data_IF_846681893526
#
_entry.id   IF_846681893526
#
_cell.length_a   1.000
_cell.length_b   1.000
_cell.length_c   1.000
_cell.angle_alpha   90.00
_cell.angle_beta   90.00
_cell.angle_gamma   90.00
#
_symmetry.space_group_name_H-M   'P 1'
#
loop_
_entity.id
_entity.type
_entity.pdbx_description
1 polymer ?
#
# COMPACT_ATOMS: atom_id res chain seq x y z
N UNK A 1 -13.05 -13.43 13.43
CA UNK A 1 -13.62 -12.44 12.83
C UNK A 1 -15.40 -12.87 13.00
N UNK A 2 -16.07 -11.80 12.80
CA UNK A 2 -17.43 -11.72 12.42
C UNK A 2 -18.05 -11.16 11.34
N UNK A 3 -17.68 -10.43 10.54
CA UNK A 3 -17.87 -9.26 9.24
C UNK A 3 -19.05 -10.26 8.51
N UNK A 4 -18.71 -11.47 7.82
CA UNK A 4 -20.17 -11.88 6.85
C UNK A 4 -21.36 -12.28 7.81
N UNK A 5 -21.34 -12.43 9.38
CA UNK A 5 -22.68 -12.03 9.60
C UNK A 5 -23.52 -10.67 10.21
N UNK A 6 -22.31 -10.05 10.77
CA UNK A 6 -22.73 -8.79 10.58
C UNK A 6 -23.60 -8.06 9.54
N UNK A 7 -22.46 -8.50 7.87
CA UNK A 7 -23.11 -8.11 6.76
C UNK A 7 -24.59 -8.56 6.42
N UNK A 8 -25.13 -10.10 6.92
CA UNK A 8 -26.19 -10.75 6.41
C UNK A 8 -27.38 -9.88 7.46
N UNK A 9 -27.31 -9.40 9.00
CA UNK A 9 -27.79 -8.72 9.64
C UNK A 9 -28.34 -7.07 8.78
N UNK A 10 -26.91 -6.58 7.81
CA UNK A 10 -27.78 -5.67 7.25
C UNK A 10 -28.78 -5.71 5.91
N UNK A 11 -28.00 -6.97 5.61
CA UNK A 11 -29.09 -7.34 4.60
C UNK A 11 -30.65 -7.56 5.17
N UNK A 12 -30.75 -8.10 5.98
CA UNK A 12 -32.08 -8.15 6.82
C UNK A 12 -32.17 -7.25 7.44
N UNK A 13 -31.85 -6.08 7.54
CA UNK A 13 -32.25 -4.67 8.13
C UNK A 13 -32.89 -3.89 6.87
N UNK A 14 -32.62 -4.10 5.62
CA UNK A 14 -32.59 -2.91 4.44
C UNK A 14 -31.67 -2.26 4.79
N UNK A 15 -30.21 -2.11 5.33
CA UNK A 15 -29.39 -1.14 5.59
C UNK A 15 -28.24 -1.46 4.84
N UNK A 16 -27.74 -1.61 3.85
CA UNK A 16 -26.79 -2.11 2.99
C UNK A 16 -25.71 -0.88 3.44
N UNK A 17 -24.29 -1.03 3.98
CA UNK A 17 -23.36 -0.04 3.72
C UNK A 17 -23.22 0.32 2.32
N UNK A 18 -23.19 1.76 2.40
CA UNK A 18 -23.16 2.56 1.39
C UNK A 18 -21.91 3.21 1.55
N UNK A 19 -21.02 2.99 0.03
CA UNK A 19 -19.83 2.90 -0.53
C UNK A 19 -20.07 3.57 -1.78
N UNK A 20 -18.69 5.17 -1.74
CA UNK A 20 -18.48 5.67 -2.81
C UNK A 20 -16.81 5.18 -3.38
N UNK A 21 -16.99 5.08 -4.41
CA UNK A 21 -15.34 4.41 -4.73
C UNK A 21 -14.77 5.74 -5.72
N UNK A 22 -13.69 5.78 -5.47
CA UNK A 22 -12.79 7.38 -5.85
C UNK A 22 -12.09 6.74 -7.33
N UNK A 23 -11.79 6.16 -8.41
CA UNK A 23 -11.23 6.09 -9.02
C UNK A 23 -11.40 4.58 -9.47
N UNK A 24 -11.71 4.55 -11.30
CA UNK A 24 -12.27 2.81 -11.15
C UNK A 24 -11.22 2.47 -12.36
N UNK A 25 -10.06 2.21 -11.56
CA UNK A 25 -8.88 1.76 -12.35
C UNK A 25 -8.56 0.16 -12.25
N UNK A 26 -7.43 -0.71 -12.49
CA UNK A 26 -7.37 -2.03 -12.51
C UNK A 26 -7.84 -2.45 -10.98
N UNK A 27 -7.48 -1.68 -9.92
CA UNK A 27 -7.79 -2.16 -8.40
C UNK A 27 -9.17 -2.49 -8.49
N UNK A 28 -9.99 -1.30 -9.07
CA UNK A 28 -11.44 -1.23 -8.53
C UNK A 28 -12.16 -2.55 -9.42
N UNK A 29 -11.56 -2.69 -10.74
CA UNK A 29 -11.97 -3.72 -11.48
C UNK A 29 -12.56 -4.61 -10.67
N UNK A 30 -10.94 -5.25 -9.40
CA UNK A 30 -10.84 -6.30 -9.15
C UNK A 30 -11.61 -6.47 -8.05
N UNK A 31 -11.93 -4.97 -6.95
CA UNK A 31 -12.83 -5.00 -6.50
C UNK A 31 -14.27 -5.23 -6.33
N UNK A 32 -15.00 -4.45 -7.47
CA UNK A 32 -16.23 -4.51 -8.25
C UNK A 32 -16.54 -6.11 -8.87
N UNK A 33 -15.54 -6.91 -9.26
CA UNK A 33 -16.03 -8.43 -9.24
C UNK A 33 -16.22 -8.96 -7.93
N UNK A 34 -15.88 -8.90 -6.95
CA UNK A 34 -16.36 -8.82 -5.86
C UNK A 34 -18.01 -8.49 -4.64
N UNK A 35 -17.21 -7.16 -4.47
CA UNK A 35 -18.66 -6.69 -4.44
C UNK A 35 -19.98 -6.55 -5.42
N UNK A 36 -20.08 -7.01 -6.21
CA UNK A 36 -21.56 -7.14 -6.61
C UNK A 36 -22.11 -8.92 -6.11
N UNK A 37 -21.05 -9.22 -5.70
CA UNK A 37 -21.07 -11.04 -4.66
C UNK A 37 -21.41 -10.62 -3.29
N UNK A 38 -21.50 -9.45 -3.00
CA UNK A 38 -20.92 -9.34 -1.26
C UNK A 38 -22.90 -8.84 -0.89
N UNK A 39 -23.46 -9.34 -0.05
CA UNK A 39 -24.81 -9.31 0.18
C UNK A 39 -24.16 -7.83 1.51
N UNK A 40 -25.06 -6.98 1.40
CA UNK A 40 -25.03 -6.13 2.34
C UNK A 40 -24.00 -4.74 2.27
N UNK A 41 -23.31 -5.23 1.06
CA UNK A 41 -22.55 -3.30 0.29
C UNK A 41 -23.02 -2.98 -0.73
N UNK A 42 -23.17 -1.91 -0.82
CA UNK A 42 -24.11 -1.10 -1.76
C UNK A 42 -23.05 -0.22 -2.95
N UNK A 43 -22.78 -0.37 -3.29
CA UNK A 43 -21.45 0.62 -4.48
C UNK A 43 -22.46 1.87 -4.85
N UNK A 44 -22.84 2.80 -3.99
CA UNK A 44 -23.70 3.73 -4.29
C UNK A 44 -23.23 4.79 -5.81
N UNK A 45 -22.09 5.39 -5.92
CA UNK A 45 -21.41 6.04 -6.80
C UNK A 45 -20.23 5.35 -7.19
N UNK A 46 -19.71 5.53 -8.35
CA UNK A 46 -17.92 5.21 -8.94
C UNK A 46 -17.49 6.57 -9.59
N UNK A 47 -16.72 7.76 -8.80
CA UNK A 47 -16.17 8.75 -9.46
C UNK A 47 -15.15 8.04 -10.43
N UNK A 48 -14.78 8.59 -11.39
CA UNK A 48 -13.33 8.61 -12.20
C UNK A 48 -13.62 9.29 -13.37
N UNK A 49 -12.91 10.46 -13.71
CA UNK A 49 -12.17 11.29 -14.81
C UNK A 49 -12.73 10.73 -15.98
N UNK A 50 -12.77 9.18 -16.46
CA UNK A 50 -13.28 8.73 -17.44
C UNK A 50 -14.55 7.77 -17.06
N UNK A 51 -15.60 8.44 -17.63
CA UNK A 51 -16.58 7.08 -17.42
C UNK A 51 -17.27 6.63 -18.36
N UNK A 52 -16.72 6.26 -19.70
CA UNK A 52 -16.35 5.32 -20.58
C UNK A 52 -15.31 4.38 -20.10
N UNK A 53 -14.11 4.61 -19.23
CA UNK A 53 -13.48 3.55 -18.36
C UNK A 53 -14.28 2.98 -17.66
N UNK A 54 -14.81 3.93 -16.60
CA UNK A 54 -15.11 3.02 -15.72
C UNK A 54 -16.76 2.15 -16.36
N UNK A 55 -17.24 2.67 -17.09
CA UNK A 55 -18.20 1.35 -17.53
C UNK A 55 -17.66 0.08 -18.23
N UNK A 56 -16.64 0.44 -18.69
CA UNK A 56 -15.51 -0.83 -19.47
C UNK A 56 -15.25 -1.55 -18.37
N UNK A 57 -14.94 -1.08 -17.37
CA UNK A 57 -14.56 -2.05 -16.28
C UNK A 57 -15.25 -2.73 -15.06
N UNK A 58 -16.56 -2.24 -15.34
CA UNK A 58 -17.89 -3.08 -14.21
C UNK A 58 -18.23 -3.56 -15.71
N UNK A 59 -18.44 -3.46 -16.97
CA UNK A 59 -18.21 -4.66 -17.80
C UNK A 59 -17.42 -6.52 -17.60
N UNK A 60 -16.03 -5.71 -17.53
CA UNK A 60 -15.09 -6.73 -17.02
C UNK A 60 -15.28 -6.98 -15.83
N UNK A 61 -15.81 -6.65 -14.69
CA UNK A 61 -16.19 -7.18 -13.63
C UNK A 61 -17.33 -8.07 -13.42
N UNK A 62 -18.02 -8.32 -14.49
CA UNK A 62 -19.35 -8.91 -15.19
C UNK A 62 -20.63 -8.08 -14.28
N UNK A 63 -20.35 -6.46 -14.33
CA UNK A 63 -21.58 -6.18 -13.72
C UNK A 63 -22.63 -5.83 -15.31
N UNK A 64 -24.23 -6.01 -15.02
CA UNK A 64 -24.92 -5.61 -16.06
C UNK A 64 -25.28 -3.87 -16.39
N UNK A 65 -25.75 -3.41 -17.33
CA UNK A 65 -25.84 -1.98 -17.32
C UNK A 65 -26.93 -1.89 -16.47
N UNK A 66 -28.35 -2.57 -16.02
CA UNK A 66 -28.53 -2.16 -15.46
C UNK A 66 -28.24 -2.00 -13.84
N UNK A 67 -26.98 -2.36 -13.44
CA UNK A 67 -26.59 -2.49 -12.10
C UNK A 67 -25.97 -0.89 -12.25
N UNK A 68 -25.52 0.04 -13.32
CA UNK A 68 -25.24 1.32 -13.18
C UNK A 68 -25.83 2.25 -13.75
N UNK A 69 -27.18 2.05 -13.77
CA UNK A 69 -28.09 2.90 -14.66
C UNK A 69 -28.49 4.00 -14.06
N UNK A 70 -27.84 4.01 -12.90
CA UNK A 70 -28.69 5.81 -12.47
C UNK A 70 -28.05 6.56 -12.66
N UNK A 71 -28.69 7.37 -12.69
CA UNK A 71 -28.76 8.83 -13.20
C UNK A 71 -28.43 10.27 -12.18
N UNK A 72 -28.40 9.41 -10.79
CA UNK A 72 -28.08 10.79 -9.72
C UNK A 72 -28.42 9.30 -8.66
N UNK A 73 -27.57 10.19 -7.37
CA UNK A 73 -27.57 9.40 -6.41
C UNK A 73 -28.83 9.02 -5.34
N UNK A 74 -29.91 9.77 -5.69
CA UNK A 74 -31.55 9.39 -5.35
C UNK A 74 -31.65 8.11 -5.81
N UNK A 75 -31.26 8.30 -7.37
CA UNK A 75 -31.74 6.82 -8.16
C UNK A 75 -31.15 6.09 -7.37
N UNK A 76 -29.87 5.88 -7.51
CA UNK A 76 -29.13 4.83 -7.16
C UNK A 76 -29.33 4.45 -6.02
N UNK A 77 -29.83 4.96 -5.23
CA UNK A 77 -30.60 4.31 -3.53
C UNK A 77 -31.44 4.18 -3.73
N UNK A 78 -32.65 4.52 -4.41
CA UNK A 78 -33.92 3.98 -4.69
C UNK A 78 -33.90 3.14 -5.29
N UNK A 79 -32.67 2.83 -6.23
CA UNK A 79 -33.30 1.18 -6.94
C UNK A 79 -32.12 0.12 -6.56
N UNK A 80 -31.03 0.54 -6.30
CA UNK A 80 -29.70 -0.36 -5.37
C UNK A 80 -29.16 -0.32 -6.45
N UNK A 81 -28.95 0.61 -7.70
CA UNK A 81 -27.74 0.90 -8.90
C UNK A 81 -26.95 1.70 -8.41
N UNK A 82 -25.89 1.58 -9.21
CA UNK A 82 -24.95 2.76 -8.88
C UNK A 82 -24.52 3.57 -9.96
N UNK A 83 -24.48 4.52 -9.67
CA UNK A 83 -24.30 6.57 -10.46
C UNK A 83 -23.20 6.45 -10.67
N UNK A 84 -22.42 6.72 -11.91
CA UNK A 84 -21.44 6.93 -12.81
C UNK A 84 -21.10 8.63 -12.91
N UNK A 85 -20.00 9.33 -11.94
CA UNK A 85 -19.83 10.45 -12.42
C UNK A 85 -18.33 11.06 -12.12
N UNK A 86 -17.84 12.03 -13.11
CA UNK A 86 -16.34 12.41 -13.22
C UNK A 86 -16.42 13.30 -11.74
N UNK A 87 -17.30 13.52 -10.94
CA UNK A 87 -16.91 14.71 -9.94
C UNK A 87 -16.99 13.95 -8.07
N UNK A 88 -15.90 13.67 -8.27
CA UNK A 88 -15.43 12.94 -7.02
C UNK A 88 -15.95 13.82 -5.88
N UNK A 89 -16.00 15.16 -5.78
CA UNK A 89 -16.15 15.67 -4.73
C UNK A 89 -17.71 16.05 -4.36
N UNK A 90 -18.55 15.78 -5.58
CA UNK A 90 -19.77 15.58 -5.50
C UNK A 90 -20.21 14.35 -4.97
N UNK A 91 -19.73 13.55 -5.21
CA UNK A 91 -19.97 11.97 -4.21
C UNK A 91 -19.23 11.87 -3.40
N UNK A 92 -18.52 12.50 -2.72
CA UNK A 92 -18.31 12.47 -1.63
C UNK A 92 -18.85 13.32 -0.05
N UNK A 93 -19.37 14.34 -1.01
CA UNK A 93 -20.02 15.43 0.03
C UNK A 93 -21.77 14.66 -0.17
N UNK A 94 -22.16 13.84 -0.42
CA UNK A 94 -23.10 12.62 -0.10
C UNK A 94 -23.17 12.68 1.32
N UNK A 95 -24.12 13.05 2.15
CA UNK A 95 -25.18 12.86 3.86
C UNK A 95 -24.77 11.14 3.91
N UNK A 96 -25.53 10.50 2.71
CA UNK A 96 -26.08 9.12 2.87
C UNK A 96 -24.66 7.93 3.25
N UNK A 97 -23.24 8.30 2.37
CA UNK A 97 -22.43 7.45 2.38
C UNK A 97 -21.87 7.22 3.55
N UNK A 98 -21.70 5.67 3.80
CA UNK A 98 -20.84 5.35 5.51
C UNK A 98 -19.23 5.18 4.88
N UNK A 99 -18.96 5.09 3.59
CA UNK A 99 -17.38 4.78 3.61
C UNK A 99 -17.23 5.24 2.17
N UNK A 100 -15.95 6.02 1.84
CA UNK A 100 -15.18 6.32 0.59
C UNK A 100 -13.95 5.69 0.45
N UNK A 101 -14.08 5.20 -0.40
CA UNK A 101 -12.54 4.28 -0.84
C UNK A 101 -12.06 5.07 -2.04
N UNK A 102 -10.99 5.14 -1.61
CA UNK A 102 -9.99 6.03 -2.16
C UNK A 102 -9.12 5.20 -3.49
N UNK A 103 -9.15 5.24 -4.58
CA UNK A 103 -8.15 4.11 -5.04
C UNK A 103 -7.99 4.89 -6.56
N UNK A 104 -7.04 6.10 -6.96
CA UNK A 104 -6.85 6.96 -7.61
C UNK A 104 -5.70 6.45 -8.09
N UNK A 105 -4.74 5.97 -6.85
CA UNK A 105 -3.15 5.75 -7.22
C UNK A 105 -2.79 7.36 -7.45
N UNK A 106 -2.90 8.26 -6.80
CA UNK A 106 -2.27 9.84 -7.49
C UNK A 106 -2.45 10.30 -6.14
N UNK A 107 -1.02 10.67 -5.34
CA UNK A 107 -1.07 11.24 -3.85
C UNK A 107 -2.16 12.54 -3.80
N UNK A 108 -1.53 13.48 -4.48
CA UNK A 108 -2.15 14.61 -4.44
C UNK A 108 -3.60 14.45 -4.49
N UNK A 109 -4.23 13.89 -5.40
CA UNK A 109 -6.03 13.57 -5.64
C UNK A 109 -6.39 12.67 -4.00
N UNK A 110 -5.59 11.84 -3.14
CA UNK A 110 -6.15 11.11 -2.54
C UNK A 110 -6.47 11.66 -1.28
N UNK A 111 -4.88 12.62 -1.11
CA UNK A 111 -4.90 13.68 0.19
C UNK A 111 -6.02 14.66 0.27
N UNK A 112 -6.62 15.08 -1.10
CA UNK A 112 -7.41 15.61 -1.08
C UNK A 112 -8.91 15.40 -0.61
N UNK A 113 -9.19 13.78 -1.33
CA UNK A 113 -10.30 13.43 -1.59
C UNK A 113 -10.33 12.81 0.48
N UNK A 114 -9.67 12.34 0.94
CA UNK A 114 -9.52 12.35 2.17
C UNK A 114 -9.64 13.34 3.11
N UNK A 115 -9.07 14.55 2.71
CA UNK A 115 -9.40 15.46 3.45
C UNK A 115 -10.90 15.92 3.40
N UNK A 116 -11.44 16.23 2.27
CA UNK A 116 -13.12 15.91 2.14
C UNK A 116 -13.36 14.97 2.56
N UNK A 117 -13.18 13.47 2.27
CA UNK A 117 -14.40 12.53 3.51
C UNK A 117 -14.22 13.28 4.93
N UNK A 118 -13.06 13.24 5.50
CA UNK A 118 -12.96 13.67 6.85
C UNK A 118 -14.09 14.85 6.95
N UNK A 119 -13.70 15.56 6.23
CA UNK A 119 -14.37 16.94 6.52
C UNK A 119 -16.66 16.55 6.48
N UNK A 120 -16.90 16.06 5.54
CA UNK A 120 -17.67 15.20 5.33
C UNK A 120 -18.64 14.11 6.43
N UNK A 121 -17.66 13.63 7.38
CA UNK A 121 -17.57 12.68 8.59
C UNK A 121 -17.81 11.25 7.94
N UNK A 122 -17.09 11.26 7.09
CA UNK A 122 -16.54 9.68 6.22
C UNK A 122 -16.15 8.76 6.52
N UNK A 123 -16.13 7.72 6.98
CA UNK A 123 -15.13 6.85 7.02
C UNK A 123 -14.23 6.83 5.64
N UNK A 124 -12.91 6.24 5.80
CA UNK A 124 -11.88 6.20 4.86
C UNK A 124 -11.19 4.54 4.41
N UNK A 125 -11.37 4.17 3.41
CA UNK A 125 -10.29 3.08 3.09
C UNK A 125 -9.28 3.64 2.15
N UNK A 126 -8.25 3.64 2.22
CA UNK A 126 -6.76 4.11 1.44
C UNK A 126 -6.28 3.06 1.05
N UNK A 127 -6.90 3.21 -0.53
CA UNK A 127 -6.04 2.30 -1.48
C UNK A 127 -4.66 2.64 -2.03
N UNK A 128 -4.94 3.92 -2.48
CA UNK A 128 -4.03 5.15 -2.37
C UNK A 128 -2.51 4.58 -1.77
N UNK A 129 -1.44 3.95 -1.48
CA UNK A 129 -0.42 3.67 -0.27
C UNK A 129 0.43 4.99 -0.55
N UNK A 130 0.83 5.09 -2.13
CA UNK A 130 1.38 6.11 -2.67
C UNK A 130 0.88 7.69 -1.54
N UNK A 131 -0.10 7.77 -1.40
CA UNK A 131 -1.02 8.92 -0.88
C UNK A 131 -0.75 8.92 0.42
N UNK A 132 -1.15 7.60 1.17
CA UNK A 132 -0.41 7.11 2.60
C UNK A 132 0.43 7.35 3.21
N UNK A 133 1.74 7.52 2.21
CA UNK A 133 3.30 7.33 2.76
C UNK A 133 3.47 8.56 2.80
N UNK A 134 3.27 9.15 1.38
CA UNK A 134 3.82 10.98 1.52
C UNK A 134 2.50 11.98 2.53
N UNK A 135 1.33 11.45 3.46
CA UNK A 135 0.84 12.13 4.05
C UNK A 135 -0.26 11.44 5.09
N UNK A 136 -0.15 9.86 5.23
CA UNK A 136 -1.12 9.17 5.87
C UNK A 136 -1.08 9.19 7.55
N UNK A 137 0.10 9.13 8.19
CA UNK A 137 0.06 9.95 9.48
C UNK A 137 -0.75 11.29 9.57
N UNK A 138 -0.77 12.06 9.05
CA UNK A 138 -1.55 13.21 9.41
C UNK A 138 -2.78 12.94 9.14
N UNK A 139 -3.38 12.78 8.15
CA UNK A 139 -4.55 12.01 7.82
C UNK A 139 -5.35 11.16 8.46
N UNK A 140 -4.27 10.38 9.32
CA UNK A 140 -5.01 9.18 10.36
C UNK A 140 -5.76 9.96 11.49
N UNK A 141 -4.43 10.87 11.89
CA UNK A 141 -4.93 11.89 13.03
C UNK A 141 -5.63 13.03 12.85
N UNK A 142 -5.87 13.21 11.62
CA UNK A 142 -7.08 14.33 11.19
C UNK A 142 -8.02 13.48 11.11
N UNK A 143 -8.43 12.24 10.97
CA UNK A 143 -9.83 11.08 10.59
C UNK A 143 -10.06 11.05 11.98
N UNK A 144 -9.27 10.46 12.82
CA UNK A 144 -9.33 10.16 14.44
C UNK A 144 -10.11 11.51 15.30
N UNK A 145 -9.62 12.78 14.97
CA UNK A 145 -10.19 14.01 15.57
C UNK A 145 -11.41 14.60 15.06
N UNK A 146 -11.84 13.84 13.58
CA UNK A 146 -12.97 13.99 13.55
C UNK A 146 -14.19 12.98 13.95
N UNK A 147 -13.78 11.91 14.92
CA UNK A 147 -14.47 10.62 14.75
C UNK A 147 -14.78 9.64 13.66
N UNK A 148 -13.84 9.77 12.66
CA UNK A 148 -14.15 8.78 11.62
C UNK A 148 -12.69 7.67 11.40
N UNK A 149 -12.96 6.71 10.70
CA UNK A 149 -12.08 5.93 10.86
C UNK A 149 -11.30 5.56 9.09
N UNK A 150 -9.77 6.18 9.54
CA UNK A 150 -9.08 6.10 8.45
C UNK A 150 -8.73 4.71 8.40
N UNK A 151 -8.24 3.76 7.37
CA UNK A 151 -7.90 2.74 7.28
C UNK A 151 -7.42 2.30 5.95
N UNK A 152 -6.19 1.01 5.77
CA UNK A 152 -5.90 0.74 5.20
C UNK A 152 -6.71 -0.33 3.98
N UNK A 153 -6.29 -0.53 3.10
CA UNK A 153 -6.74 -1.95 2.22
C UNK A 153 -6.27 -3.01 2.65
N UNK A 154 -7.84 -4.30 3.24
CA UNK A 154 -7.36 -5.58 2.83
C UNK A 154 -7.19 -5.99 1.39
N UNK A 155 -6.28 -7.03 1.55
CA UNK A 155 -6.32 -7.69 0.27
C UNK A 155 -4.67 -7.21 -0.42
N UNK A 156 -4.32 -5.66 -0.09
CA UNK A 156 -3.22 -5.47 -0.28
C UNK A 156 -1.99 -5.53 0.97
N UNK A 157 -0.97 -6.05 0.76
CA UNK A 157 0.34 -6.57 1.57
C UNK A 157 0.28 -5.63 2.74
N UNK A 158 0.40 -4.14 3.14
CA UNK A 158 0.08 -3.55 4.05
C UNK A 158 -0.69 -4.14 5.28
N UNK A 159 -2.05 -4.18 4.58
CA UNK A 159 -3.10 -4.03 5.99
C UNK A 159 -2.64 -5.72 6.18
N UNK A 160 -2.31 -6.84 5.22
CA UNK A 160 -2.42 -8.16 5.99
C UNK A 160 -1.02 -8.28 6.67
N UNK A 161 0.35 -7.65 6.14
CA UNK A 161 1.50 -7.36 7.06
C UNK A 161 1.11 -6.83 9.25
N UNK A 162 0.21 -6.28 9.00
CA UNK A 162 -0.11 -4.88 9.93
C UNK A 162 -0.67 -6.36 11.03
N UNK A 163 -2.09 -7.30 10.25
CA UNK A 163 -2.24 -8.11 10.73
C UNK A 163 -1.48 -9.44 11.38
N UNK A 164 -0.34 -9.44 10.86
CA UNK A 164 0.42 -10.41 11.16
C UNK A 164 1.59 -9.89 12.15
N UNK A 165 1.74 -8.93 12.50
CA UNK A 165 2.18 -7.77 13.45
C UNK A 165 1.40 -7.89 14.93
N UNK A 166 0.24 -7.40 14.20
CA UNK A 166 -1.09 -7.26 15.64
C UNK A 166 -0.97 -8.54 16.13
N UNK A 167 -1.18 -9.83 15.50
CA UNK A 167 -1.49 -10.78 16.31
C UNK A 167 -0.41 -11.75 17.17
N UNK A 168 0.88 -11.00 16.06
CA UNK A 168 1.84 -11.56 17.13
C UNK A 168 2.19 -10.38 18.22
N UNK A 169 1.93 -9.28 18.78
CA UNK A 169 2.14 -8.73 19.74
C UNK A 169 1.14 -9.06 20.58
N UNK A 170 -0.65 -9.34 19.90
CA UNK A 170 -1.78 -9.36 21.02
C UNK A 170 -1.15 -11.17 21.59
N UNK A 171 -0.62 -11.75 21.23
CA UNK A 171 -0.17 -13.41 21.60
C UNK A 171 1.19 -12.98 22.73
N UNK A 172 1.92 -11.72 22.94
CA UNK A 172 2.93 -11.40 23.41
C UNK A 172 4.41 -12.30 22.95
N UNK A 173 4.23 -12.07 21.60
CA UNK A 173 5.50 -12.70 20.88
C UNK A 173 6.31 -11.35 20.32
N UNK A 174 7.35 -11.39 20.52
CA UNK A 174 8.44 -10.42 19.74
C UNK A 174 8.35 -10.32 17.96
N UNK A 175 8.20 -9.03 17.68
CA UNK A 175 8.46 -9.19 16.01
C UNK A 175 9.88 -8.86 15.85
N UNK A 176 10.43 -9.80 15.28
CA UNK A 176 11.54 -9.48 14.71
C UNK A 176 11.77 -8.91 13.48
N UNK A 177 10.93 -9.24 12.33
CA UNK A 177 10.12 -8.48 10.93
C UNK A 177 9.59 -8.90 10.38
N UNK A 178 8.81 -8.01 9.69
CA UNK A 178 7.77 -8.72 8.94
C UNK A 178 7.55 -7.98 7.14
N UNK A 179 7.18 -8.37 6.22
CA UNK A 179 6.99 -7.72 5.41
C UNK A 179 6.71 -9.17 4.07
N UNK A 180 7.22 -9.04 3.11
CA UNK A 180 6.66 -9.41 1.69
C UNK A 180 7.81 -10.02 1.14
N UNK A 181 7.21 -11.15 -0.33
CA UNK A 181 7.90 -11.21 -1.44
C UNK A 181 7.52 -10.18 -2.23
N UNK A 182 8.78 -10.53 -3.33
CA UNK A 182 8.81 -10.07 -4.41
C UNK A 182 9.87 -10.49 -5.38
N UNK A 183 9.79 -10.15 -6.81
CA UNK A 183 10.98 -10.42 -7.77
C UNK A 183 11.64 -9.73 -7.34
N UNK A 184 12.96 -9.64 -7.61
CA UNK A 184 13.93 -8.46 -7.80
C UNK A 184 14.93 -9.00 -7.41
N UNK A 185 15.89 -8.09 -8.47
CA UNK A 185 17.15 -8.01 -8.89
C UNK A 185 18.11 -6.99 -8.95
N UNK A 186 19.51 -6.93 -8.49
CA UNK A 186 20.06 -5.34 -8.14
C UNK A 186 19.72 -4.78 -9.49
N UNK A 187 19.76 -4.74 -10.13
CA UNK A 187 20.16 -4.23 -11.90
C UNK A 187 18.55 -3.58 -11.97
N UNK A 188 17.73 -4.11 -11.38
CA UNK A 188 15.78 -3.91 -11.84
C UNK A 188 16.03 -2.41 -11.38
N UNK A 189 16.68 -1.46 -10.55
CA UNK A 189 16.46 -0.07 -9.80
C UNK A 189 16.37 0.83 -10.89
N UNK A 190 17.44 0.21 -12.31
CA UNK A 190 17.88 0.69 -13.40
C UNK A 190 16.80 0.82 -14.91
N UNK A 191 15.41 0.20 -14.29
CA UNK A 191 14.48 -0.74 -15.65
C UNK A 191 13.73 0.58 -15.84
N UNK A 192 13.31 1.15 -16.50
CA UNK A 192 12.30 2.13 -17.51
C UNK A 192 11.13 1.02 -17.64
N UNK A 193 10.00 2.20 -18.34
CA UNK A 193 8.47 1.84 -18.65
C UNK A 193 9.48 1.52 -20.04
N UNK A 194 10.18 1.66 -20.54
CA UNK A 194 10.78 0.99 -22.21
C UNK A 194 11.45 -0.25 -22.13
N UNK A 195 12.04 -0.52 -20.98
CA UNK A 195 13.11 -1.74 -20.44
C UNK A 195 12.20 -2.64 -20.14
N UNK A 196 11.72 -2.48 -19.46
CA UNK A 196 11.01 -3.31 -18.05
C UNK A 196 10.03 -4.88 -18.90
N UNK A 197 9.37 -4.58 -20.09
CA UNK A 197 9.00 -5.38 -21.09
C UNK A 197 9.76 -6.74 -21.29
N UNK A 198 11.03 -6.64 -21.48
CA UNK A 198 11.99 -7.74 -21.43
C UNK A 198 12.38 -8.47 -20.11
N UNK A 199 11.56 -8.01 -19.26
CA UNK A 199 11.70 -8.63 -17.79
C UNK A 199 10.22 -9.27 -17.43
N UNK A 200 9.07 -8.77 -17.72
CA UNK A 200 8.04 -9.15 -17.24
C UNK A 200 7.80 -10.19 -18.78
N UNK A 201 7.93 -10.60 -19.55
CA UNK A 201 7.43 -11.65 -20.49
C UNK A 201 8.53 -12.75 -19.96
N UNK A 202 9.47 -12.68 -18.92
CA UNK A 202 10.06 -14.00 -18.74
C UNK A 202 8.99 -14.78 -17.78
N UNK A 203 8.10 -14.38 -17.18
CA UNK A 203 7.40 -14.64 -16.14
C UNK A 203 5.94 -14.22 -16.39
N UNK A 204 5.36 -13.56 -16.91
CA UNK A 204 3.90 -13.36 -17.55
C UNK A 204 3.65 -13.86 -18.25
N UNK A 205 2.35 -14.32 -18.46
CA UNK A 205 2.13 -14.87 -19.89
C UNK A 205 1.03 -13.47 -20.00
N UNK A 206 1.53 -12.12 -21.18
CA UNK A 206 0.62 -11.32 -21.09
C UNK A 206 0.45 -11.31 -22.77
N UNK A 207 -1.17 -11.70 -23.14
CA UNK A 207 -1.17 -11.50 -24.89
C UNK A 207 -0.83 -10.18 -25.49
N UNK A 208 -1.66 -8.99 -25.03
CA UNK A 208 -1.13 -7.96 -25.70
C UNK A 208 -0.48 -6.62 -24.51
N UNK A 209 1.02 -6.57 -24.97
CA UNK A 209 1.56 -5.79 -24.00
C UNK A 209 0.88 -4.32 -23.97
N UNK A 210 -0.12 -3.67 -25.27
CA UNK A 210 -0.90 -2.43 -24.91
C UNK A 210 -1.75 -2.48 -23.53
N UNK A 211 -2.35 -3.55 -23.50
CA UNK A 211 -3.17 -3.38 -22.53
C UNK A 211 -2.78 -3.06 -20.84
N UNK A 212 -1.64 -3.61 -20.74
CA UNK A 212 -0.85 -3.10 -19.04
C UNK A 212 -0.25 -1.70 -19.09
N UNK A 213 0.01 -0.74 -18.13
CA UNK A 213 0.97 0.26 -17.63
C UNK A 213 1.81 -0.34 -16.97
N UNK A 214 3.13 0.11 -18.35
CA UNK A 214 4.47 -0.14 -18.33
C UNK A 214 5.31 0.57 -17.00
N UNK A 215 4.20 1.79 -16.72
CA UNK A 215 5.48 2.39 -15.27
C UNK A 215 5.13 1.68 -14.34
N UNK A 216 3.29 1.25 -13.81
CA UNK A 216 3.18 0.69 -13.00
C UNK A 216 3.88 -0.54 -12.54
N UNK A 217 4.17 -1.36 -13.63
CA UNK A 217 4.96 -2.58 -13.19
C UNK A 217 6.22 -2.21 -13.39
N UNK A 218 6.53 -1.40 -13.68
CA UNK A 218 8.28 -1.01 -13.31
C UNK A 218 8.59 -0.92 -12.06
N UNK A 219 7.48 -0.36 -11.34
CA UNK A 219 7.43 0.30 -9.92
C UNK A 219 7.65 -1.18 -9.34
N UNK A 220 7.02 -1.73 -9.33
CA UNK A 220 6.99 -3.30 -9.22
C UNK A 220 7.97 -3.56 -8.76
N UNK A 221 9.36 -3.86 -9.76
CA UNK A 221 9.93 -3.86 -10.16
C UNK A 221 11.75 -3.69 -9.56
N UNK A 222 11.45 -2.15 -9.69
CA UNK A 222 12.58 -1.37 -9.68
C UNK A 222 12.66 -1.18 -8.05
N UNK A 223 11.65 -1.82 -6.86
CA UNK A 223 11.65 -1.59 -5.77
C UNK A 223 10.91 -0.34 -5.09
N UNK A 224 10.40 0.32 -5.82
CA UNK A 224 9.69 1.96 -5.40
C UNK A 224 8.40 0.79 -4.90
N UNK A 225 7.79 0.05 -5.48
CA UNK A 225 6.06 -0.12 -4.69
C UNK A 225 6.86 -1.03 -3.45
N UNK A 226 7.82 -1.54 -3.28
CA UNK A 226 8.26 -2.25 -2.12
C UNK A 226 8.39 -1.36 -0.78
N UNK A 227 8.86 -0.59 -1.07
CA UNK A 227 9.55 0.81 -0.45
C UNK A 227 8.52 1.82 0.31
N UNK A 228 7.36 1.99 -0.95
CA UNK A 228 6.38 2.43 -0.40
C UNK A 228 5.44 1.77 0.66
N UNK A 229 5.01 0.46 0.11
CA UNK A 229 4.30 -0.55 1.25
C UNK A 229 5.11 -1.31 2.46
N UNK A 230 6.48 -0.69 2.76
CA UNK A 230 7.22 -1.38 3.74
C UNK A 230 7.00 0.07 4.86
N UNK A 231 6.99 0.72 4.17
CA UNK A 231 6.75 2.63 4.83
C UNK A 231 5.43 2.29 5.51
N UNK A 232 4.45 2.05 4.57
CA UNK A 232 3.07 2.05 5.34
C UNK A 232 2.75 1.14 6.36
N UNK A 233 3.77 -0.08 6.41
CA UNK A 233 3.79 -1.23 7.63
C UNK A 233 4.70 -0.47 8.80
N UNK A 234 5.66 0.11 8.46
CA UNK A 234 6.47 0.63 9.22
C UNK A 234 5.54 1.64 10.03
N UNK A 235 4.92 3.03 9.14
CA UNK A 235 4.28 3.86 10.14
C UNK A 235 2.70 3.48 10.82
N UNK A 236 2.32 2.09 10.36
CA UNK A 236 1.08 1.70 10.72
C UNK A 236 1.24 0.93 12.33
N UNK A 237 2.55 0.55 12.39
CA UNK A 237 2.83 -1.21 13.55
C UNK A 237 4.09 -0.40 14.57
N UNK A 238 4.96 0.51 13.82
CA UNK A 238 5.67 1.19 14.86
C UNK A 238 7.27 0.68 14.09
N UNK A 239 7.31 -0.55 13.42
CA UNK A 239 8.41 -1.04 13.02
C UNK A 239 9.68 -0.12 12.10
N UNK A 240 10.76 -0.20 12.42
CA UNK A 240 11.61 0.82 11.53
C UNK A 240 12.42 0.44 10.69
N UNK A 241 12.18 1.02 9.41
CA UNK A 241 13.46 0.66 7.99
C UNK A 241 14.69 -0.03 8.83
N UNK A 242 15.43 -0.78 7.76
CA UNK A 242 16.83 -0.93 8.10
C UNK A 242 17.45 0.26 7.92
N UNK A 243 18.84 0.39 8.56
CA UNK A 243 20.00 1.70 8.11
C UNK A 243 19.89 1.98 6.53
N UNK A 244 20.25 0.85 5.75
CA UNK A 244 20.45 0.90 4.52
C UNK A 244 19.19 1.25 3.32
N UNK A 245 17.66 0.79 4.03
CA UNK A 245 16.77 0.38 3.57
C UNK A 245 16.67 -1.09 3.00
N UNK A 246 15.36 -1.38 2.52
CA UNK A 246 15.39 -2.86 1.86
C UNK A 246 16.84 -3.64 1.33
N UNK A 247 17.10 -4.47 2.22
CA UNK A 247 18.19 -5.31 1.34
C UNK A 247 17.79 -6.39 0.48
N UNK A 248 16.16 -6.84 -0.23
CA UNK A 248 15.76 -7.99 -0.35
C UNK A 248 16.70 -9.34 -0.52
N UNK A 249 16.86 -10.02 0.51
CA UNK A 249 17.33 -11.01 0.27
C UNK A 249 17.11 -12.44 -0.37
N UNK A 250 17.86 -13.28 -1.25
CA UNK A 250 17.13 -14.21 -1.63
C UNK A 250 16.72 -15.14 -0.45
N UNK A 251 15.39 -15.41 -0.47
CA UNK A 251 14.97 -16.20 0.75
C UNK A 251 13.90 -17.08 -0.17
N UNK A 252 13.79 -18.58 -0.01
CA UNK A 252 12.54 -19.63 0.53
C UNK A 252 11.76 -18.93 1.25
N UNK A 253 10.62 -19.45 1.01
CA UNK A 253 9.24 -19.09 2.28
C UNK A 253 9.16 -20.60 3.32
N UNK A 254 10.10 -21.03 3.64
CA UNK A 254 10.56 -22.06 4.49
C UNK A 254 12.00 -21.79 4.99
N UNK A 255 12.51 -20.28 4.24
CA UNK A 255 13.70 -20.09 4.99
C UNK A 255 13.67 -18.56 5.94
N UNK A 256 12.59 -18.09 6.23
CA UNK A 256 12.31 -16.77 6.28
C UNK A 256 12.77 -16.28 7.65
N UNK A 257 12.53 -17.11 8.74
CA UNK A 257 13.51 -17.43 9.80
C UNK A 257 15.01 -17.21 10.32
N UNK A 258 15.93 -18.42 8.96
CA UNK A 258 17.28 -17.93 9.43
C UNK A 258 17.59 -16.60 8.49
N UNK A 259 16.61 -15.81 7.17
CA UNK A 259 17.34 -14.92 6.69
C UNK A 259 16.81 -13.75 7.29
N UNK A 260 15.35 -13.96 8.01
CA UNK A 260 15.08 -12.15 8.83
C UNK A 260 15.19 -12.36 9.78
N UNK A 261 16.69 -12.41 10.20
CA UNK A 261 16.69 -12.02 11.41
C UNK A 261 17.82 -11.37 11.52
N UNK A 262 18.95 -10.72 13.34
CA UNK A 262 19.47 -9.81 12.78
C UNK A 262 21.10 -10.69 12.32
N UNK A 263 21.34 -9.76 11.87
CA UNK A 263 23.23 -10.13 11.26
C UNK A 263 24.03 -10.92 12.53
N UNK A 264 23.80 -10.62 13.31
CA UNK A 264 24.11 -10.82 14.92
C UNK A 264 24.07 -12.60 15.65
N UNK A 265 23.08 -12.78 14.78
CA UNK A 265 22.64 -14.08 15.18
C UNK A 265 22.42 -14.98 13.55
N UNK A 266 23.23 -14.26 13.20
CA UNK A 266 23.44 -15.04 11.58
C UNK A 266 22.60 -14.80 10.71
N UNK A 267 21.52 -13.93 10.49
CA UNK A 267 20.64 -13.43 8.83
C UNK A 267 20.87 -12.09 8.40
N UNK A 268 20.18 -11.56 8.19
CA UNK A 268 21.05 -10.74 6.92
C UNK A 268 20.10 -8.72 7.61
N UNK A 269 19.81 -9.02 8.74
CA UNK A 269 18.92 -7.81 9.14
C UNK A 269 19.67 -6.61 9.83
N UNK A 270 19.80 -5.68 9.57
CA UNK A 270 20.71 -5.19 10.25
C UNK A 270 20.04 -4.15 11.60
N UNK A 271 18.84 -4.25 12.25
CA UNK A 271 18.55 -4.44 13.42
C UNK A 271 16.90 -5.50 13.53
N UNK A 272 16.57 -5.94 14.77
CA UNK A 272 15.86 -6.32 15.58
C UNK A 272 14.27 -4.75 14.72
N UNK A 273 12.76 -5.82 15.28
CA UNK A 273 11.81 -4.74 15.03
C UNK A 273 11.64 -4.17 13.36
N UNK A 274 12.05 -4.62 12.59
CA UNK A 274 11.96 -4.00 11.42
C UNK A 274 11.45 -4.98 9.70
N UNK A 275 11.35 -3.81 8.94
CA UNK A 275 10.75 -4.19 7.92
C UNK A 275 11.99 -4.82 6.41
N UNK A 276 11.47 -6.02 6.07
CA UNK A 276 12.53 -6.44 4.71
C UNK A 276 11.27 -6.80 3.68
N UNK A 277 11.65 -7.17 2.20
CA UNK A 277 10.89 -7.58 1.31
C UNK A 277 12.00 -8.56 0.99
N UNK A 278 11.86 -10.08 0.49
CA UNK A 278 12.64 -11.21 0.22
C UNK A 278 11.95 -11.44 -1.45
N UNK A 279 13.63 -11.56 -2.04
CA UNK A 279 13.61 -11.83 -3.09
C UNK A 279 12.73 -13.18 -3.88
N UNK A 280 12.74 -13.61 -4.63
CA UNK A 280 12.43 -14.88 -5.83
C UNK A 280 13.05 -14.86 -6.36
N UNK A 281 14.17 -13.87 -6.69
CA UNK A 281 15.47 -14.45 -7.47
C UNK A 281 16.70 -14.83 -7.11
N UNK A 282 17.78 -15.40 -6.88
CA UNK A 282 18.86 -15.21 -6.32
C UNK A 282 19.61 -14.15 -6.68
N UNK A 283 21.17 -13.83 -6.17
CA UNK A 283 21.97 -12.59 -6.69
C UNK A 283 22.52 -12.75 -8.59
N UNK A 284 22.32 -13.70 -8.90
CA UNK A 284 22.80 -14.57 -10.16
C UNK A 284 21.29 -14.46 -11.14
N UNK A 285 20.25 -14.01 -10.76
CA UNK A 285 19.00 -13.87 -11.53
C UNK A 285 18.40 -14.99 -11.54
N UNK A 286 18.48 -16.36 -10.93
CA UNK A 286 18.21 -17.77 -10.92
C UNK A 286 16.91 -17.53 -9.91
N UNK A 287 15.68 -18.34 -10.44
CA UNK A 287 14.69 -18.40 -8.95
C UNK A 287 15.03 -19.01 -7.96
N UNK A 288 14.71 -18.83 -6.94
CA UNK A 288 14.41 -19.18 -5.49
C UNK A 288 13.66 -20.18 -5.58
N UNK A 289 13.35 -21.41 -5.12
CA UNK A 289 12.73 -22.23 -4.87
C UNK A 289 11.99 -22.31 -3.92
N UNK A 290 10.88 -22.25 -3.91
CA UNK A 290 9.50 -21.98 -3.18
C UNK A 290 9.72 -20.51 -2.23
N UNK A 291 10.03 -19.61 -3.56
CA UNK A 291 9.99 -18.46 -2.91
C UNK A 291 8.61 -17.62 -2.91
N UNK A 292 8.48 -17.02 -2.32
CA UNK A 292 7.08 -15.84 -1.82
C UNK A 292 6.99 -15.02 -2.19
N UNK A 293 7.21 -14.71 -3.58
CA UNK A 293 6.86 -13.50 -4.26
C UNK A 293 5.77 -13.12 -4.30
N UNK A 294 3.96 -13.71 -4.04
CA UNK A 294 3.10 -13.02 -3.74
C UNK A 294 2.86 -12.71 -2.32
N UNK A 295 3.78 -13.16 -1.38
CA UNK A 295 3.21 -13.33 0.52
C UNK A 295 3.32 -12.92 0.66
N UNK A 296 2.95 -12.48 2.07
CA UNK A 296 3.05 -11.41 3.57
C UNK A 296 3.96 -12.60 4.65
N UNK A 297 4.71 -12.10 5.10
CA UNK A 297 5.32 -12.61 6.11
C UNK A 297 5.41 -11.96 7.94
N UNK A 298 5.95 -12.50 8.46
CA UNK A 298 6.39 -12.50 9.86
C UNK A 298 7.32 -12.96 10.25
N UNK A 299 8.49 -13.00 11.13
CA UNK A 299 9.24 -13.23 11.97
C UNK A 299 8.93 -13.26 13.62
N UNK A 300 9.04 -13.72 14.42
CA UNK A 300 8.56 -13.69 15.77
C UNK A 300 9.81 -14.22 16.68
N UNK A 301 10.07 -13.88 17.59
CA UNK A 301 11.41 -14.18 18.70
C UNK A 301 10.56 -14.89 19.78
N UNK A 302 11.20 -16.22 19.92
CA UNK A 302 10.12 -17.44 21.33
C UNK A 302 10.80 -16.82 22.43
N UNK A 303 10.16 -16.24 23.93
CA UNK A 303 10.87 -15.87 24.77
C UNK A 303 10.54 -17.14 25.72
N UNK A 304 11.53 -17.56 25.73
CA UNK A 304 12.44 -18.52 26.78
C UNK A 304 12.72 -20.48 26.21
N UNK A 305 12.93 -20.91 26.79
CA UNK A 305 13.25 -22.37 26.26
C UNK A 305 11.87 -22.98 25.77
N UNK A 306 10.38 -23.01 26.58
CA UNK A 306 9.37 -23.24 26.80
C UNK A 306 8.08 -22.95 25.25
N UNK A 307 8.50 -21.46 24.57
CA UNK A 307 8.03 -21.03 24.01
C UNK A 307 8.88 -21.34 22.55
N UNK A 308 10.47 -21.85 23.18
CA UNK A 308 10.83 -22.07 21.47
C UNK A 308 10.53 -23.94 21.58
N UNK A 309 10.60 -24.73 22.26
CA UNK A 309 9.80 -26.08 22.35
C UNK A 309 8.20 -26.19 21.53
N UNK A 310 7.79 -25.39 22.11
CA UNK A 310 6.09 -25.15 21.62
C UNK A 310 6.53 -24.88 20.11
N UNK A 311 7.04 -24.02 19.45
CA UNK A 311 7.65 -23.94 18.06
C UNK A 311 7.70 -25.06 17.09
N UNK A 312 8.88 -26.11 18.29
CA UNK A 312 9.06 -27.29 17.52
C UNK A 312 7.90 -28.18 17.70
N UNK A 313 7.51 -28.26 18.44
CA UNK A 313 6.22 -29.26 18.51
C UNK A 313 4.66 -29.03 17.82
N UNK A 314 4.26 -27.52 17.77
CA UNK A 314 3.72 -27.39 16.35
C UNK A 314 3.90 -27.02 15.29
N UNK A 315 5.56 -27.44 14.52
CA UNK A 315 6.11 -27.36 13.25
C UNK A 315 6.09 -25.84 12.76
N UNK A 316 6.21 -25.16 13.81
CA UNK A 316 6.61 -24.06 12.98
C UNK A 316 7.62 -23.46 12.33
N UNK A 317 7.89 -22.69 11.39
CA UNK A 317 9.19 -22.71 10.41
C UNK A 317 10.20 -22.06 11.31
N UNK A 318 10.96 -22.75 11.61
CA UNK A 318 12.10 -22.31 12.88
C UNK A 318 13.42 -21.59 12.25
N UNK A 319 14.39 -21.30 12.98
CA UNK A 319 15.69 -21.04 12.65
C UNK A 319 16.40 -22.11 12.74
N UNK A 320 17.88 -22.39 12.66
CA UNK A 320 18.61 -23.81 12.98
C UNK A 320 18.51 -23.39 14.52
N UNK A 321 18.89 -22.37 15.36
CA UNK A 321 18.68 -22.32 17.02
C UNK A 321 17.27 -22.67 17.28
N UNK A 322 16.40 -22.14 16.40
CA UNK A 322 14.81 -22.87 17.28
C UNK A 322 14.17 -21.56 18.00
N UNK A 323 15.27 -20.54 17.85
CA UNK A 323 14.61 -19.33 18.54
C UNK A 323 13.96 -18.46 17.95
N UNK A 324 14.22 -18.57 16.51
CA UNK A 324 13.43 -17.69 15.61
C UNK A 324 12.52 -18.38 14.83
N UNK A 325 10.70 -17.70 14.90
CA UNK A 325 9.95 -18.95 13.90
C UNK A 325 9.23 -18.03 13.11
N UNK A 326 9.19 -18.30 12.04
CA UNK A 326 8.12 -17.23 10.70
C UNK A 326 6.72 -18.22 10.58
N UNK A 327 5.46 -17.36 10.51
CA UNK A 327 4.99 -17.41 9.53
C UNK A 327 4.43 -16.60 8.22
N UNK A 328 4.16 -17.13 7.64
CA UNK A 328 4.00 -16.72 5.80
C UNK A 328 2.03 -17.10 5.70
N UNK A 329 1.42 -16.23 5.03
CA UNK A 329 0.76 -15.85 3.94
C UNK A 329 1.22 -16.16 2.47
N UNK A 330 0.57 -17.02 2.21
CA UNK A 330 1.31 -17.87 0.47
C UNK A 330 1.05 -16.83 -0.76
N UNK A 331 -0.39 -15.89 -0.69
CA UNK A 331 -0.78 -15.14 -1.82
C UNK A 331 -1.30 -13.85 -1.30
N UNK A 332 -1.61 -13.27 -1.56
CA UNK A 332 -2.87 -11.97 -1.81
C UNK A 332 -3.73 -11.82 -2.33
N UNK A 333 -4.83 -11.30 -2.49
CA UNK A 333 -5.76 -10.93 -3.76
C UNK A 333 -6.43 -9.72 -3.34
N UNK A 334 -5.35 -8.66 -4.34
CA UNK A 334 -5.62 -7.11 -4.24
C UNK A 334 -6.97 -6.87 -4.55
N UNK A 335 -7.65 -5.78 -3.98
CA UNK A 335 -8.95 -5.62 -4.21
C UNK A 335 -10.05 -6.46 -4.01
N UNK A 336 -9.78 -8.10 -4.62
CA UNK A 336 -11.09 -8.79 -4.21
C UNK A 336 -11.46 -9.08 -2.57
N UNK A 337 -10.06 -8.99 -1.92
CA UNK A 337 -10.71 -8.77 -0.48
C UNK A 337 -11.01 -7.34 0.25
N UNK A 338 -11.25 -6.84 0.10
CA UNK A 338 -11.33 -4.84 0.13
C UNK A 338 -12.63 -5.33 1.14
N UNK A 339 -13.96 -5.86 0.72
CA UNK A 339 -14.75 -6.12 1.51
C UNK A 339 -14.63 -6.47 3.59
N UNK A 340 -13.75 -6.74 3.28
CA UNK A 340 -13.16 -6.96 4.77
C UNK A 340 -12.74 -5.47 5.38
N UNK A 341 -12.18 -4.29 4.91
CA UNK A 341 -12.00 -3.03 5.27
C UNK A 341 -13.30 -2.27 5.57
N UNK A 342 -14.06 -2.59 4.19
CA UNK A 342 -15.20 -1.87 4.16
C UNK A 342 -15.59 -2.49 5.07
N UNK A 343 -16.34 -3.75 5.23
CA UNK A 343 -16.99 -4.18 6.34
C UNK A 343 -16.70 -3.55 7.86
N UNK A 344 -15.55 -3.65 8.39
CA UNK A 344 -14.48 -3.79 9.04
C UNK A 344 -15.22 -2.03 10.31
N UNK A 345 -14.52 -1.50 9.06
CA UNK A 345 -14.88 0.06 8.94
C UNK A 345 -16.12 0.83 9.54
N UNK A 346 -17.00 0.10 8.75
CA UNK A 346 -18.04 0.37 9.30
C UNK A 346 -19.03 -0.29 9.81
N UNK A 347 -18.75 -1.53 10.35
CA UNK A 347 -19.46 -2.29 11.06
C UNK A 347 -18.70 -2.57 12.78
N UNK A 348 -17.80 -1.97 12.93
CA UNK A 348 -16.98 -2.42 13.75
C UNK A 348 -15.89 -1.60 14.87
N UNK A 349 -16.29 -0.09 13.86
CA UNK A 349 -15.13 0.74 13.70
C UNK A 349 -13.68 0.72 13.83
N UNK A 350 -13.43 -0.22 13.45
CA UNK A 350 -11.78 -1.03 13.44
C UNK A 350 -11.25 -0.77 11.97
N UNK A 351 -10.05 -0.34 11.95
CA UNK A 351 -9.38 -0.21 10.49
C UNK A 351 -8.76 -1.42 10.61
N UNK A 352 -8.44 -1.85 9.21
CA UNK A 352 -7.21 -3.36 9.13
C UNK A 352 -5.93 -2.33 8.90
N UNK A 353 -5.69 -1.48 9.45
CA UNK A 353 -3.84 -0.64 9.11
C UNK A 353 -4.58 0.71 9.11
N UNK A 354 -3.82 1.10 10.12
CA UNK A 354 -3.69 2.74 10.61
C UNK A 354 -2.74 2.97 10.44
N UNK A 355 -2.28 4.40 10.30
CA UNK A 355 -1.05 4.60 10.70
C UNK A 355 -0.92 5.84 12.05
N UNK A 356 -0.03 5.28 12.27
CA UNK A 356 0.16 5.72 13.91
C UNK A 356 0.79 6.47 14.19
N UNK A 357 2.34 6.55 13.27
CA UNK A 357 3.48 7.75 13.51
C UNK A 357 4.37 7.74 12.21
N UNK A 358 5.47 8.66 12.20
CA UNK A 358 5.86 8.79 10.87
C UNK A 358 7.07 8.14 11.11
N UNK A 359 7.40 6.82 10.99
CA UNK A 359 8.91 6.07 11.29
C UNK A 359 9.08 6.17 9.85
N UNK A 360 8.77 5.86 8.86
CA UNK A 360 9.28 5.42 7.73
C UNK A 360 8.74 6.33 6.61
N UNK A 361 9.82 6.57 5.21
CA UNK A 361 9.61 7.17 4.32
C UNK A 361 10.25 6.27 3.26
N UNK A 362 9.56 6.75 1.85
CA UNK A 362 10.24 6.50 0.62
C UNK A 362 10.76 7.94 -0.04
N UNK A 363 11.88 7.98 -0.31
CA UNK A 363 12.40 8.94 -0.66
C UNK A 363 13.02 8.77 -2.44
N UNK A 364 12.90 9.60 -3.61
CA UNK A 364 13.72 9.91 -4.81
C UNK A 364 15.35 9.56 -4.81
N UNK A 365 15.37 8.25 -5.44
CA UNK A 365 16.91 8.30 -5.70
C UNK A 365 16.75 8.26 -7.36
N UNK A 366 17.83 9.03 -7.79
CA UNK A 366 18.15 9.01 -9.18
C UNK A 366 18.45 7.72 -10.20
N UNK A 367 17.85 7.35 -10.58
CA UNK A 367 18.16 6.08 -11.63
C UNK A 367 19.50 6.46 -12.59
N UNK A 368 19.69 7.45 -12.96
CA UNK A 368 21.17 7.88 -13.73
C UNK A 368 21.24 9.85 -13.13
N UNK A 369 22.43 9.79 -13.84
CA UNK A 369 22.73 11.50 -13.45
C UNK A 369 21.48 12.35 -14.29
N UNK A 370 21.21 13.69 -13.38
CA UNK A 370 19.44 14.44 -13.65
C UNK A 370 20.45 15.39 -13.79
N UNK A 371 19.41 16.56 -15.18
CA UNK A 371 20.50 17.45 -15.19
C UNK A 371 19.44 18.47 -14.82
N UNK A 372 19.81 19.86 -14.54
CA UNK A 372 18.67 21.31 -14.59
C UNK A 372 18.19 21.47 -15.35
N UNK A 373 16.94 21.89 -15.22
CA UNK A 373 15.60 21.95 -16.29
C UNK A 373 15.28 20.60 -16.92
N UNK A 374 15.34 19.42 -16.21
CA UNK A 374 14.59 18.02 -16.44
C UNK A 374 13.91 18.06 -15.81
N UNK A 375 12.73 17.54 -16.27
CA UNK A 375 11.27 16.80 -15.59
C UNK A 375 11.38 15.54 -15.17
N UNK A 376 11.01 15.46 -13.82
CA UNK A 376 10.91 14.23 -13.36
C UNK A 376 9.40 13.59 -13.27
N UNK A 377 9.14 12.10 -14.05
CA UNK A 377 8.29 11.43 -14.15
C UNK A 377 7.98 10.36 -12.99
N UNK A 378 8.28 10.81 -11.80
CA UNK A 378 7.68 9.95 -10.51
C UNK A 378 8.33 8.10 -10.54
N UNK A 379 7.04 7.51 -9.87
CA UNK A 379 7.17 6.55 -9.33
C UNK A 379 7.43 5.26 -10.91
N UNK A 380 8.32 4.68 -11.00
CA UNK A 380 8.07 3.37 -11.88
C UNK A 380 8.46 4.16 -13.35
N UNK A 381 9.16 5.38 -13.21
CA UNK A 381 9.23 6.29 -14.20
C UNK A 381 11.05 5.97 -14.96
N UNK A 382 11.43 6.82 -15.51
CA UNK A 382 12.69 6.73 -16.35
C UNK A 382 13.76 7.51 -15.25
N UNK A 383 13.23 8.47 -14.24
CA UNK A 383 14.35 9.60 -13.87
C UNK A 383 14.67 8.72 -12.33
N UNK A 384 13.75 8.21 -11.61
CA UNK A 384 13.87 7.93 -10.07
C UNK A 384 13.52 6.90 -10.05
N UNK A 385 13.66 6.13 -8.47
CA UNK A 385 13.06 4.99 -7.82
C UNK A 385 13.17 5.49 -6.43
N UNK A 386 12.33 4.71 -5.29
CA UNK A 386 11.60 4.89 -4.63
C UNK A 386 12.59 4.03 -3.37
N UNK A 387 13.88 4.86 -2.48
CA UNK A 387 14.14 4.06 -1.16
C UNK A 387 13.58 4.54 0.05
N UNK A 388 13.37 3.12 0.48
CA UNK A 388 13.20 2.98 1.81
C UNK A 388 14.22 3.99 2.95
N UNK A 389 13.69 4.86 3.67
CA UNK A 389 14.38 5.25 4.60
C UNK A 389 13.91 5.09 6.00
N UNK A 390 14.84 5.57 7.33
CA UNK A 390 13.99 6.20 8.46
C UNK A 390 13.40 8.02 8.22
N UNK A 391 12.45 7.86 8.74
CA UNK A 391 12.08 8.96 8.78
C UNK A 391 12.27 10.18 8.85
N UNK A 392 13.07 9.84 10.10
CA UNK A 392 14.45 10.67 10.96
C UNK A 392 15.72 11.47 10.06
N UNK A 393 15.89 10.37 9.27
CA UNK A 393 16.94 10.92 8.11
C UNK A 393 16.68 11.19 7.45
N UNK A 394 15.47 10.87 6.50
CA UNK A 394 14.79 11.34 5.45
C UNK A 394 14.36 13.16 5.78
N UNK A 395 13.95 13.54 7.24
CA UNK A 395 13.75 14.70 7.33
C UNK A 395 15.21 15.77 7.59
N UNK A 396 16.10 14.73 8.25
CA UNK A 396 17.66 15.70 8.39
C UNK A 396 18.39 15.66 7.25
N UNK A 397 18.03 15.05 6.04
CA UNK A 397 18.84 15.11 4.34
C UNK A 397 17.55 16.06 3.83
N UNK A 398 16.44 16.58 4.57
CA UNK A 398 15.70 17.26 3.51
C UNK A 398 15.20 16.29 2.27
N UNK A 399 15.18 15.15 2.16
CA UNK A 399 14.58 14.24 1.17
C UNK A 399 13.51 14.28 0.70
N UNK A 400 13.52 14.07 -0.94
CA UNK A 400 12.34 14.50 -2.01
C UNK A 400 11.36 13.16 -1.65
N UNK A 401 10.65 13.47 -1.01
CA UNK A 401 9.19 12.05 -1.04
C UNK A 401 9.16 11.72 -2.75
N UNK A 402 8.94 10.75 -2.53
CA UNK A 402 8.71 9.85 -4.02
C UNK A 402 7.52 10.36 -4.78
N UNK A 403 6.33 10.31 -3.85
CA UNK A 403 4.78 10.23 -4.46
C UNK A 403 4.70 11.76 -4.56
N UNK A 404 6.14 12.92 -4.74
CA UNK A 404 5.99 14.25 -4.71
C UNK A 404 6.98 14.20 -6.04
N UNK A 405 7.50 13.43 -6.85
CA UNK A 405 8.47 13.78 -7.45
C UNK A 405 8.05 13.34 -8.82
N UNK A 406 6.41 13.33 -9.11
CA UNK A 406 6.21 14.02 -10.48
C UNK A 406 5.78 15.46 -10.71
N UNK A 407 6.40 15.29 -12.23
CA UNK A 407 5.90 16.24 -13.07
C UNK A 407 6.57 17.85 -12.24
N UNK A 408 7.77 17.63 -11.67
CA UNK A 408 8.24 18.85 -11.51
C UNK A 408 9.51 19.19 -11.88
N UNK A 409 10.37 19.96 -11.93
CA UNK A 409 12.06 19.88 -12.90
C UNK A 409 13.06 20.25 -11.95
N UNK A 410 14.09 19.91 -12.43
CA UNK A 410 15.57 19.56 -11.63
C UNK A 410 15.41 21.27 -11.54
N UNK A 411 16.11 21.89 -10.95
CA UNK A 411 17.14 23.22 -10.17
C UNK A 411 17.82 23.30 -10.38
N UNK A 412 18.73 21.50 -10.35
CA UNK A 412 20.20 21.61 -10.23
C UNK A 412 20.55 19.84 -10.71
N UNK A 413 22.15 19.86 -10.92
CA UNK A 413 22.35 19.00 -11.50
C UNK A 413 22.40 17.60 -10.17
N UNK A 414 22.38 16.79 -10.41
CA UNK A 414 21.99 15.42 -9.54
C UNK A 414 23.00 13.98 -9.99
N UNK A 415 23.47 12.99 -9.21
CA UNK A 415 24.48 12.37 -9.91
C UNK A 415 23.31 11.10 -9.72
N UNK A 416 23.78 10.23 -10.49
CA UNK A 416 23.20 8.75 -10.51
C UNK A 416 23.20 7.74 -9.19
N UNK A 417 22.20 7.21 -8.41
CA UNK A 417 22.16 6.54 -7.43
C UNK A 417 22.14 7.59 -6.22
N UNK A 418 22.07 8.99 -5.80
CA UNK A 418 21.96 9.93 -5.39
C UNK A 418 20.36 10.64 -4.95
N UNK A 419 20.14 10.48 -3.68
CA UNK A 419 18.68 10.70 -2.70
C UNK A 419 18.44 12.08 -3.52
N UNK A 420 17.15 12.34 -3.88
CA UNK A 420 16.86 13.81 -4.23
C UNK A 420 16.68 14.55 -2.99
N UNK A 421 16.97 16.42 -3.02
CA UNK A 421 16.28 16.73 -2.01
C UNK A 421 15.40 17.85 -2.47
N UNK A 422 14.77 17.89 -1.08
CA UNK A 422 13.35 19.52 -1.88
C UNK A 422 14.31 20.44 -2.65
N UNK A 423 15.70 20.97 -1.88
CA UNK A 423 16.39 21.99 -2.52
C UNK A 423 16.79 21.77 -4.16
N UNK A 424 16.86 20.80 -5.06
CA UNK A 424 17.05 19.83 -5.69
C UNK A 424 15.58 20.51 -6.89
N UNK A 425 14.61 20.26 -6.65
CA UNK A 425 13.75 20.49 -7.26
C UNK A 425 12.81 21.96 -7.23
N UNK A 426 11.96 22.31 -8.26
CA UNK A 426 11.14 23.73 -8.32
C UNK A 426 9.50 23.00 -7.82
N UNK A 427 9.25 23.16 -6.87
CA UNK A 427 7.73 22.76 -6.07
C UNK A 427 7.03 24.21 -6.34
N UNK A 428 5.54 24.00 -6.24
CA UNK A 428 4.80 24.87 -5.71
C UNK A 428 4.42 24.72 -4.20
N UNK A 429 4.35 25.39 -3.09
CA UNK A 429 4.68 25.65 -1.79
C UNK A 429 3.01 25.66 -1.60
N UNK A 430 1.81 26.43 -2.37
CA UNK A 430 0.73 26.06 -2.13
C UNK A 430 0.05 24.92 -2.39
N UNK A 431 0.54 23.97 -3.41
CA UNK A 431 -0.18 22.51 -3.73
C UNK A 431 -0.35 21.45 -2.74
N UNK A 432 -1.59 21.53 -2.65
CA UNK A 432 -2.07 20.30 -1.21
C UNK A 432 -1.11 19.40 -0.58
N UNK A 433 -0.60 18.73 -1.57
CA UNK A 433 -0.07 17.34 -0.80
C UNK A 433 1.56 17.66 -0.26
N UNK A 434 1.99 19.10 -0.95
CA UNK A 434 3.19 19.30 -0.46
C UNK A 434 3.16 19.82 0.77
N UNK A 435 2.29 20.74 0.70
CA UNK A 435 1.52 21.53 1.94
C UNK A 435 1.28 20.29 3.22
N UNK A 436 0.02 19.45 2.62
CA UNK A 436 0.06 18.16 4.26
C UNK A 436 1.68 17.41 4.20
N UNK A 437 2.32 16.88 3.55
CA UNK A 437 3.34 16.57 3.90
C UNK A 437 4.43 17.81 4.57
N UNK A 438 4.34 18.66 4.31
CA UNK A 438 5.40 19.75 5.18
C UNK A 438 4.68 19.73 6.84
N UNK A 439 3.44 19.81 6.88
CA UNK A 439 2.65 19.57 8.24
C UNK A 439 2.92 18.70 8.77
N UNK A 440 2.61 17.01 8.08
CA UNK A 440 3.21 15.96 8.41
C UNK A 440 4.93 15.54 9.23
N UNK A 441 5.54 16.71 8.52
CA UNK A 441 6.88 16.59 9.48
C UNK A 441 6.99 17.33 10.11
N UNK A 442 6.36 18.86 10.43
CA UNK A 442 6.14 19.24 11.48
C UNK A 442 5.37 18.95 12.53
N UNK A 443 4.44 18.04 12.60
CA UNK A 443 3.83 17.55 13.61
C UNK A 443 4.22 16.26 14.24
N UNK A 444 5.16 15.48 13.24
CA UNK A 444 5.57 14.54 13.46
C UNK A 444 7.13 14.47 14.31
N UNK A 445 7.69 15.75 13.82
CA UNK A 445 9.48 15.99 14.30
C UNK A 445 10.12 15.36 15.88
N UNK A 446 9.16 15.92 16.36
CA UNK A 446 9.08 15.99 18.43
C UNK A 446 9.70 14.53 18.71
N UNK A 447 9.06 13.57 17.83
CA UNK A 447 8.91 11.66 17.94
C UNK A 447 10.12 11.36 17.35
N UNK A 448 10.87 11.49 16.01
CA UNK A 448 11.66 11.10 15.68
C UNK A 448 12.95 11.67 16.52
#
# INVERSE_FOLDING_TARGET
>A
MNLSFLLSERVRTDHPIRVALIGCGKFATMYLTQARQTAGIHIVGIADLDPARAMKQLATAGWTAEQYAARNPTDAMAKGSTWLTEDADQLIDLNEIDVVVEATGIPTAGIHHCRRAITAGHHLVMVNVEADVVAGPLLAREAQAAGVVYSLAWGDQPALICEHVDWARTCGFEVVCAGKGTRYHPSYHELTPDSVWEVLQQYLEIDDPTSINMKMFNSFLDGSKSGIEMSAVCNTTGLTPQHNGLGFPPSSRFDLANVCKPSEDGGMLSRRGTTEVVSSLTRSGEPVPHHLAMGTYVVVEGAGDYAQQCFREYHMLQDSTGRYAALYRPTHMIGMELGVSVASVVLRGEPTGCPKGFYSDVVATAKHALTAGQMLDGEGGHCVWGQQMPAADSIERGALPLGLAADIKMRCNVAAGSTLRWADVEFDDNDTAVRARREMEVAFSDRL
#
